data_IF_078368239606
#
_entry.id   IF_078368239606
#
_cell.length_a   1.000
_cell.length_b   1.000
_cell.length_c   1.000
_cell.angle_alpha   90.00
_cell.angle_beta   90.00
_cell.angle_gamma   90.00
#
_symmetry.space_group_name_H-M   'P 1'
#
loop_
_entity.id
_entity.type
_entity.pdbx_description
1 polymer ?
#
# COMPACT_ATOMS: atom_id res chain seq x y z
N UNK A 1 20.33 6.76 -48.49
CA UNK A 1 20.89 5.59 -48.43
C UNK A 1 21.53 4.91 -47.77
N UNK A 2 20.58 3.84 -47.05
CA UNK A 2 21.00 3.03 -45.79
C UNK A 2 21.60 1.39 -46.18
N UNK A 3 22.45 1.53 -46.74
CA UNK A 3 22.89 0.08 -47.26
C UNK A 3 22.59 -1.24 -46.14
N UNK A 4 22.01 -1.56 -46.47
CA UNK A 4 21.82 -2.86 -45.92
C UNK A 4 23.14 -3.97 -45.88
N UNK A 5 24.18 -3.90 -45.33
CA UNK A 5 25.14 -4.74 -45.42
C UNK A 5 24.53 -5.94 -44.97
N UNK A 6 24.13 -7.02 -46.69
CA UNK A 6 24.30 -8.27 -46.31
C UNK A 6 25.37 -9.30 -45.73
N UNK A 7 25.37 -9.18 -44.80
CA UNK A 7 26.35 -11.02 -44.28
C UNK A 7 25.68 -11.50 -44.90
N UNK A 8 26.72 -12.37 -45.91
CA UNK A 8 26.72 -13.50 -46.92
C UNK A 8 26.97 -14.81 -45.58
N UNK A 9 26.06 -15.79 -44.96
CA UNK A 9 26.28 -16.17 -44.17
C UNK A 9 27.20 -18.07 -45.27
N UNK A 10 28.46 -17.87 -45.23
CA UNK A 10 29.02 -18.93 -45.93
C UNK A 10 28.43 -20.28 -44.52
N UNK A 11 28.50 -21.34 -45.82
CA UNK A 11 28.21 -22.75 -45.43
C UNK A 11 27.66 -22.96 -44.01
N UNK A 12 26.37 -23.41 -43.79
CA UNK A 12 25.50 -23.19 -42.59
C UNK A 12 26.61 -24.33 -41.72
N UNK A 13 26.82 -24.05 -40.10
CA UNK A 13 28.08 -24.60 -39.26
C UNK A 13 27.53 -26.58 -39.20
N UNK A 14 28.03 -26.68 -39.42
CA UNK A 14 27.58 -28.88 -39.57
C UNK A 14 26.65 -29.09 -38.07
N UNK A 15 25.93 -29.50 -38.59
CA UNK A 15 24.90 -29.95 -37.44
C UNK A 15 24.92 -30.70 -35.91
N UNK A 16 26.67 -31.50 -36.03
CA UNK A 16 27.37 -31.48 -35.01
C UNK A 16 27.98 -30.55 -34.05
N UNK A 17 28.29 -29.49 -34.99
CA UNK A 17 28.89 -28.63 -34.29
C UNK A 17 27.95 -27.78 -34.10
N UNK A 18 26.25 -27.22 -34.14
CA UNK A 18 25.23 -26.86 -33.78
C UNK A 18 25.07 -27.31 -32.69
N UNK A 19 24.35 -28.98 -32.59
CA UNK A 19 24.52 -29.22 -31.22
C UNK A 19 25.62 -29.28 -30.44
N UNK A 20 26.80 -29.27 -30.09
CA UNK A 20 28.07 -29.36 -29.60
C UNK A 20 27.91 -27.45 -28.64
N UNK A 21 27.55 -26.43 -29.76
CA UNK A 21 27.58 -25.10 -29.39
C UNK A 21 25.99 -25.08 -28.46
N UNK A 22 25.23 -25.16 -28.67
CA UNK A 22 23.82 -25.65 -27.88
C UNK A 22 24.15 -26.30 -26.62
N UNK A 23 25.04 -27.94 -26.82
CA UNK A 23 24.93 -27.81 -25.40
C UNK A 23 25.75 -27.41 -24.81
N UNK A 24 27.01 -26.41 -24.79
CA UNK A 24 28.12 -25.94 -24.35
C UNK A 24 27.47 -24.49 -24.00
N UNK A 25 26.47 -23.82 -24.31
CA UNK A 25 25.44 -22.84 -23.92
C UNK A 25 24.10 -22.88 -22.77
N UNK A 26 23.92 -24.17 -22.74
CA UNK A 26 22.97 -24.47 -21.86
C UNK A 26 23.14 -24.13 -20.52
N UNK A 27 24.09 -24.40 -19.88
CA UNK A 27 24.91 -24.47 -18.24
C UNK A 27 24.64 -22.85 -17.72
N UNK A 28 24.94 -22.01 -19.31
CA UNK A 28 25.19 -20.57 -19.04
C UNK A 28 23.49 -19.75 -19.27
N UNK A 29 22.46 -20.57 -20.14
CA UNK A 29 21.55 -20.28 -20.14
C UNK A 29 20.37 -20.37 -18.85
N UNK A 30 21.20 -21.67 -18.23
CA UNK A 30 20.38 -22.36 -16.87
C UNK A 30 20.84 -21.30 -15.61
N UNK A 31 21.92 -20.81 -15.59
CA UNK A 31 22.30 -19.96 -14.74
C UNK A 31 21.94 -18.46 -14.99
N UNK A 32 22.16 -17.84 -16.08
CA UNK A 32 21.15 -16.59 -16.27
C UNK A 32 19.59 -17.07 -15.73
N UNK A 33 18.91 -17.98 -15.78
CA UNK A 33 17.84 -18.33 -15.52
C UNK A 33 17.53 -17.97 -13.49
N UNK A 34 18.31 -18.93 -13.50
CA UNK A 34 18.90 -19.29 -12.02
C UNK A 34 18.97 -18.07 -11.02
N UNK A 35 19.58 -17.38 -11.86
CA UNK A 35 20.25 -15.75 -11.29
C UNK A 35 18.94 -14.63 -11.74
N UNK A 36 18.11 -14.59 -12.25
CA UNK A 36 16.71 -14.08 -12.83
C UNK A 36 15.98 -14.39 -11.42
N UNK A 37 15.62 -15.53 -11.64
CA UNK A 37 14.56 -16.19 -10.97
C UNK A 37 14.77 -15.99 -9.22
N UNK A 38 16.35 -16.39 -8.65
CA UNK A 38 16.90 -15.51 -7.61
C UNK A 38 16.54 -13.80 -6.93
N UNK A 39 16.60 -13.14 -8.03
CA UNK A 39 16.34 -11.59 -7.88
C UNK A 39 15.33 -11.07 -8.16
N UNK A 40 14.31 -11.84 -8.93
CA UNK A 40 12.87 -11.86 -8.49
C UNK A 40 12.47 -11.92 -6.90
N UNK A 41 13.18 -13.32 -6.40
CA UNK A 41 12.77 -13.68 -5.10
C UNK A 41 12.96 -12.77 -4.47
N UNK A 42 14.45 -11.74 -4.41
CA UNK A 42 14.72 -10.87 -3.27
C UNK A 42 14.60 -9.75 -3.48
N UNK A 43 14.13 -9.15 -4.56
CA UNK A 43 12.96 -8.37 -4.90
C UNK A 43 11.61 -8.13 -3.92
N UNK A 44 10.75 -9.51 -4.59
CA UNK A 44 9.27 -9.62 -3.41
C UNK A 44 10.09 -9.93 -2.07
N UNK A 45 10.83 -10.10 -1.55
CA UNK A 45 11.53 -10.16 0.00
C UNK A 45 11.30 -8.96 0.67
N UNK A 46 12.22 -7.88 -0.15
CA UNK A 46 12.46 -6.53 0.11
C UNK A 46 11.48 -5.51 0.39
N UNK A 47 10.06 -5.97 -0.99
CA UNK A 47 9.18 -5.20 -1.05
C UNK A 47 8.04 -5.58 0.11
N UNK A 48 7.91 -6.62 0.71
CA UNK A 48 7.46 -7.76 1.88
C UNK A 48 7.74 -6.87 3.22
N UNK A 49 8.79 -6.88 3.25
CA UNK A 49 9.92 -6.21 4.77
C UNK A 49 9.58 -4.76 4.81
N UNK A 50 9.58 -4.11 3.76
CA UNK A 50 9.33 -2.60 3.31
C UNK A 50 8.36 -2.55 4.13
N UNK A 51 7.45 -3.52 3.22
CA UNK A 51 5.68 -3.35 3.58
C UNK A 51 5.08 -3.42 5.23
N UNK A 52 6.06 -4.26 5.26
CA UNK A 52 5.85 -4.91 6.89
C UNK A 52 6.19 -3.61 8.21
N UNK A 53 7.59 -3.07 7.96
CA UNK A 53 8.10 -2.04 8.46
C UNK A 53 7.36 -1.08 8.82
N UNK A 54 6.68 -0.41 7.43
CA UNK A 54 5.84 0.61 7.48
C UNK A 54 4.32 0.60 7.98
N UNK A 55 4.08 -0.70 8.16
CA UNK A 55 2.68 -1.21 9.13
C UNK A 55 2.89 -1.02 10.55
N UNK A 56 3.93 -1.18 10.65
CA UNK A 56 4.64 -0.99 12.05
C UNK A 56 4.75 0.24 12.37
N UNK A 57 5.53 1.17 11.72
CA UNK A 57 5.44 2.96 11.60
C UNK A 57 4.24 3.52 11.76
N UNK A 58 3.30 2.86 11.28
CA UNK A 58 1.51 3.66 10.99
C UNK A 58 1.17 3.10 12.54
N UNK A 59 0.95 1.86 13.11
CA UNK A 59 0.75 1.75 14.24
C UNK A 59 1.00 2.14 15.75
N UNK A 60 2.32 2.60 15.57
CA UNK A 60 3.23 3.58 16.32
C UNK A 60 2.81 4.85 16.54
N UNK A 61 2.61 5.36 15.16
CA UNK A 61 1.96 6.31 15.00
C UNK A 61 0.54 6.68 15.28
N UNK A 62 -0.08 6.01 15.34
CA UNK A 62 -1.46 5.31 15.51
C UNK A 62 -1.82 5.16 17.19
N UNK A 63 -0.85 4.76 17.58
CA UNK A 63 -1.05 4.22 19.45
C UNK A 63 -0.16 5.95 20.15
N UNK A 64 0.53 6.17 19.06
CA UNK A 64 0.38 7.84 19.95
C UNK A 64 -0.77 8.74 19.61
N UNK A 65 -0.85 8.80 18.75
CA UNK A 65 -2.48 9.76 18.52
C UNK A 65 -3.78 9.13 19.99
N UNK A 66 -3.65 8.17 19.73
CA UNK A 66 -4.92 7.54 20.99
C UNK A 66 -4.44 8.07 22.54
N UNK A 67 -2.69 8.04 22.51
CA UNK A 67 -2.08 8.05 23.92
C UNK A 67 -2.35 9.99 24.11
N UNK A 68 -2.39 10.49 23.19
CA UNK A 68 -2.13 12.10 23.31
C UNK A 68 -3.80 12.75 22.76
N UNK A 69 -4.43 12.10 22.21
CA UNK A 69 -5.69 12.59 22.06
C UNK A 69 -6.80 11.83 21.77
N UNK A 70 -6.98 11.29 23.32
CA UNK A 70 -8.31 10.04 23.41
C UNK A 70 -9.88 10.74 23.28
N UNK A 71 -9.72 12.17 23.26
CA UNK A 71 -10.85 12.87 23.13
C UNK A 71 -11.47 11.98 21.45
N UNK A 72 -10.84 12.70 20.63
CA UNK A 72 -10.87 12.51 19.14
C UNK A 72 -10.61 11.05 18.75
N UNK A 73 -9.38 10.38 19.11
CA UNK A 73 -8.95 9.41 18.64
C UNK A 73 -9.17 8.13 19.94
N UNK A 74 -10.14 7.35 19.47
CA UNK A 74 -10.41 5.92 20.15
C UNK A 74 -10.42 4.54 19.56
N UNK A 75 -9.97 3.90 19.52
CA UNK A 75 -10.12 2.89 18.65
C UNK A 75 -11.56 1.79 18.42
N UNK A 76 -12.24 2.18 20.07
CA UNK A 76 -13.31 1.57 19.89
C UNK A 76 -14.64 2.28 19.18
N UNK A 77 -14.22 3.61 19.56
CA UNK A 77 -15.20 4.95 19.00
C UNK A 77 -14.18 5.74 17.59
N UNK A 78 -14.78 5.43 17.02
CA UNK A 78 -14.20 6.25 15.67
C UNK A 78 -14.74 6.97 15.52
N UNK A 79 -14.70 8.45 15.45
CA UNK A 79 -15.57 9.65 15.55
C UNK A 79 -14.57 10.51 13.97
N UNK A 80 -15.65 11.19 13.39
CA UNK A 80 -15.52 12.38 12.21
C UNK A 80 -14.53 12.98 12.65
N UNK A 81 -13.48 13.23 11.94
CA UNK A 81 -12.47 14.07 12.33
C UNK A 81 -12.55 15.19 11.31
N UNK A 82 -12.18 16.08 12.45
CA UNK A 82 -12.15 18.26 11.44
C UNK A 82 -11.51 17.80 9.85
N UNK A 83 -11.81 18.81 8.69
CA UNK A 83 -11.14 18.78 8.39
C UNK A 83 -9.48 19.52 8.37
N UNK A 84 -8.78 19.07 7.52
CA UNK A 84 -7.42 19.83 7.90
C UNK A 84 -6.49 19.25 9.38
N UNK A 85 -7.17 18.45 10.19
CA UNK A 85 -6.32 18.05 11.53
C UNK A 85 -5.63 17.56 11.68
N UNK A 86 -4.59 17.35 10.27
CA UNK A 86 -3.22 17.10 10.27
C UNK A 86 -2.45 18.56 10.91
N UNK A 87 -2.89 19.39 10.30
CA UNK A 87 -2.38 20.75 10.49
C UNK A 87 -2.38 20.98 12.39
N UNK A 88 -3.60 20.91 12.50
CA UNK A 88 -3.71 20.99 14.19
C UNK A 88 -2.83 20.12 14.95
N UNK A 89 -2.54 18.83 14.00
CA UNK A 89 -1.53 18.15 15.05
C UNK A 89 -0.08 18.29 14.99
N UNK A 90 0.54 18.97 13.60
CA UNK A 90 1.74 19.50 13.71
C UNK A 90 2.52 20.61 14.51
N UNK A 91 1.48 21.22 14.88
CA UNK A 91 1.88 22.00 16.05
C UNK A 91 2.08 21.77 17.25
N UNK A 92 2.05 20.26 17.48
CA UNK A 92 2.20 19.62 18.62
C UNK A 92 3.29 19.04 18.58
N UNK A 93 4.20 18.66 17.23
CA UNK A 93 5.24 17.48 16.77
C UNK A 93 6.30 18.10 17.54
N UNK A 94 6.19 19.45 18.20
CA UNK A 94 7.85 19.71 18.71
C UNK A 94 7.53 18.89 19.98
N UNK A 95 6.91 17.62 20.76
CA UNK A 95 7.30 17.11 22.11
C UNK A 95 8.35 16.17 21.45
N UNK A 96 9.13 15.81 22.36
CA UNK A 96 9.66 14.17 22.63
C UNK A 96 8.87 13.19 22.69
N UNK A 97 9.24 12.32 21.82
CA UNK A 97 8.45 11.51 21.29
C UNK A 97 7.70 11.02 20.06
N UNK A 98 7.11 12.48 19.08
CA UNK A 98 6.47 12.57 18.13
C UNK A 98 6.93 11.89 16.85
N UNK A 99 5.69 11.37 16.08
CA UNK A 99 5.90 10.78 15.46
C UNK A 99 6.33 11.50 14.35
N UNK A 100 7.18 11.43 13.17
CA UNK A 100 7.08 12.79 11.88
C UNK A 100 6.21 12.93 10.89
N UNK A 101 6.02 14.05 10.26
CA UNK A 101 4.81 14.40 9.15
C UNK A 101 4.65 13.57 8.77
N UNK A 102 5.50 12.48 7.75
CA UNK A 102 5.26 11.19 7.13
C UNK A 102 4.07 10.72 7.58
N UNK A 103 4.69 9.73 8.71
CA UNK A 103 3.55 8.67 9.52
C UNK A 103 2.87 8.87 9.81
N UNK A 104 2.65 10.49 10.30
CA UNK A 104 1.52 10.86 10.82
C UNK A 104 -0.04 10.73 9.67
N UNK A 105 0.53 11.17 8.36
CA UNK A 105 -0.80 11.47 7.52
C UNK A 105 -0.56 10.41 7.46
N UNK A 106 0.67 8.94 7.33
CA UNK A 106 0.07 7.20 6.70
C UNK A 106 -1.00 6.82 7.77
N UNK A 107 -0.30 7.09 8.93
CA UNK A 107 -2.00 6.79 10.22
C UNK A 107 -2.96 7.40 10.01
N UNK A 108 -3.00 8.99 9.59
CA UNK A 108 -4.33 9.01 9.25
C UNK A 108 -5.17 8.71 8.49
N UNK A 109 -4.42 8.10 7.10
CA UNK A 109 -5.43 7.78 5.83
C UNK A 109 -5.32 6.37 6.03
N UNK A 110 -4.94 6.02 6.86
CA UNK A 110 -5.21 4.06 7.75
C UNK A 110 -6.35 4.26 8.31
N UNK A 111 -6.39 5.40 9.44
CA UNK A 111 -7.59 5.73 10.69
C UNK A 111 -8.71 5.86 10.06
N UNK A 112 -8.90 6.80 8.48
CA UNK A 112 -9.53 7.25 7.87
C UNK A 112 -10.06 6.58 6.76
N UNK A 113 -9.79 5.55 6.43
CA UNK A 113 -10.12 4.03 5.47
C UNK A 113 -10.56 2.89 6.07
N UNK A 114 -10.35 3.29 7.28
CA UNK A 114 -11.65 1.86 8.19
C UNK A 114 -13.02 1.97 7.81
N UNK A 115 -13.44 0.94 7.68
CA UNK A 115 -14.83 0.86 7.51
C UNK A 115 -15.62 1.67 8.59
N UNK A 116 -15.10 1.22 10.02
CA UNK A 116 -16.18 1.88 10.91
C UNK A 116 -15.92 3.32 10.89
N UNK A 117 -14.74 3.95 10.55
CA UNK A 117 -14.88 5.38 10.17
C UNK A 117 -15.72 6.05 9.43
N UNK A 118 -16.00 5.13 8.55
CA UNK A 118 -16.92 5.91 6.95
C UNK A 118 -18.02 5.53 7.63
N UNK A 119 -18.48 4.52 8.28
CA UNK A 119 -20.23 4.63 8.95
C UNK A 119 -20.16 5.67 9.83
N UNK A 120 -19.24 6.15 10.88
CA UNK A 120 -19.24 6.83 11.66
C UNK A 120 -19.55 8.35 10.76
N UNK A 121 -18.73 8.84 9.90
CA UNK A 121 -18.77 9.88 8.80
C UNK A 121 -20.76 9.85 8.23
N UNK A 122 -20.96 8.85 7.74
CA UNK A 122 -22.18 8.54 7.09
C UNK A 122 -23.21 8.68 8.47
N UNK A 123 -23.22 8.62 9.27
CA UNK A 123 -24.38 8.34 10.36
C UNK A 123 -23.96 9.71 11.49
N UNK A 124 -22.66 10.15 10.99
CA UNK A 124 -23.00 11.10 11.91
C UNK A 124 -23.59 12.73 11.24
N UNK A 125 -23.58 13.99 12.99
CA UNK A 125 -23.41 14.94 11.73
C UNK A 125 -22.53 16.32 11.78
N UNK A 126 -21.73 15.85 13.15
CA UNK A 126 -20.37 16.85 12.84
C UNK A 126 -19.54 16.49 12.91
N UNK A 127 -18.27 16.76 12.81
CA UNK A 127 -16.62 16.40 12.95
C UNK A 127 -16.09 16.75 14.10
N UNK A 128 -15.26 16.13 14.62
CA UNK A 128 -15.01 16.66 16.11
C UNK A 128 -12.86 17.30 15.96
N UNK A 129 -12.71 17.66 17.03
CA UNK A 129 -11.49 18.23 16.55
C UNK A 129 -10.82 17.74 17.75
N UNK A 130 -9.52 17.99 17.89
CA UNK A 130 -8.59 17.20 18.81
C UNK A 130 -8.97 17.03 20.27
N UNK A 131 -9.57 17.90 20.59
CA UNK A 131 -10.00 18.52 22.10
C UNK A 131 -11.77 18.20 22.25
N UNK A 132 -12.26 16.94 21.29
CA UNK A 132 -13.43 16.55 21.22
C UNK A 132 -14.75 17.53 20.90
N UNK A 133 -14.23 18.59 20.54
CA UNK A 133 -15.32 19.58 20.03
C UNK A 133 -16.07 18.87 18.96
N UNK A 134 -16.85 19.67 18.59
CA UNK A 134 -17.73 19.84 17.56
C UNK A 134 -16.81 21.16 16.43
N UNK A 135 -16.72 20.56 15.53
CA UNK A 135 -16.04 21.43 14.22
C UNK A 135 -17.41 21.64 13.23
N UNK A 136 -17.08 21.03 12.45
CA UNK A 136 -17.65 21.43 10.70
C UNK A 136 -19.38 20.45 11.06
N UNK A 137 -20.01 20.98 10.08
CA UNK A 137 -20.79 19.63 9.89
C UNK A 137 -20.89 18.87 8.55
N UNK A 138 -20.88 17.58 8.51
CA UNK A 138 -21.20 17.05 7.79
C UNK A 138 -21.90 16.94 6.63
N UNK A 139 -21.97 17.19 5.41
CA UNK A 139 -22.93 17.78 4.53
C UNK A 139 -23.26 16.13 3.91
N UNK A 140 -24.28 15.84 3.23
CA UNK A 140 -24.73 14.97 2.75
C UNK A 140 -23.97 14.54 1.34
N UNK A 141 -23.53 15.71 0.44
CA UNK A 141 -22.44 15.31 -0.29
C UNK A 141 -21.11 14.03 0.53
N UNK A 142 -20.63 14.54 1.83
CA UNK A 142 -19.66 13.80 2.25
C UNK A 142 -19.99 12.52 2.38
N UNK A 143 -21.44 12.53 3.01
CA UNK A 143 -22.08 10.82 3.44
C UNK A 143 -22.21 10.32 2.34
N UNK A 144 -22.60 10.55 1.41
CA UNK A 144 -22.53 10.00 -0.15
C UNK A 144 -21.26 9.54 -0.60
N UNK A 145 -20.03 10.55 -0.59
CA UNK A 145 -18.83 9.70 -0.87
C UNK A 145 -17.75 9.24 0.05
N UNK A 146 -18.67 8.77 1.42
CA UNK A 146 -18.20 8.26 2.15
C UNK A 146 -18.70 6.63 1.64
N UNK A 147 -20.01 6.43 2.00
CA UNK A 147 -20.80 5.64 1.41
C UNK A 147 -20.25 4.87 -0.03
N UNK A 148 -20.01 5.83 -0.93
CA UNK A 148 -19.22 4.87 -1.82
C UNK A 148 -18.49 4.18 -1.75
N UNK A 149 -17.26 4.92 -0.98
CA UNK A 149 -15.80 4.52 -0.96
C UNK A 149 -16.20 3.17 0.17
N UNK A 150 -17.16 3.28 0.98
CA UNK A 150 -17.68 2.06 1.73
C UNK A 150 -18.26 0.61 0.58
N UNK A 151 -18.54 0.87 0.55
CA UNK A 151 -19.15 -0.10 -1.63
C UNK A 151 -18.06 -0.64 -1.59
N UNK A 152 -16.96 0.40 -2.33
CA UNK A 152 -15.87 -0.44 -3.12
C UNK A 152 -14.76 -0.98 -2.39
N UNK A 153 -14.93 -0.79 -0.81
CA UNK A 153 -13.98 -1.55 0.12
C UNK A 153 -14.75 -2.69 0.59
N UNK A 154 -15.92 -2.78 0.43
CA UNK A 154 -16.56 -4.22 0.99
C UNK A 154 -16.23 -5.33 -0.41
N UNK A 155 -16.50 -4.63 -1.38
CA UNK A 155 -16.16 -5.34 -2.69
C UNK A 155 -15.31 -5.69 -2.57
N UNK A 156 -14.26 -5.45 -2.77
CA UNK A 156 -12.91 -5.72 -2.79
C UNK A 156 -12.47 -6.59 -1.65
N UNK A 157 -12.96 -6.17 -0.72
CA UNK A 157 -12.77 -7.46 0.84
C UNK A 157 -13.65 -8.17 0.09
N UNK A 158 -14.74 -8.76 -0.36
CA UNK A 158 -15.68 -10.18 -1.01
C UNK A 158 -14.76 -10.85 -2.13
N UNK A 159 -14.21 -10.01 -3.36
CA UNK A 159 -13.58 -9.88 -4.48
C UNK A 159 -12.27 -11.27 -3.65
N UNK A 160 -11.27 -10.64 -3.07
CA UNK A 160 -10.16 -11.00 -2.21
C UNK A 160 -10.36 -12.40 -1.33
N UNK A 161 -11.53 -12.65 -1.14
CA UNK A 161 -12.21 -13.73 -0.10
C UNK A 161 -12.93 -14.91 -1.14
N UNK A 162 -12.96 -14.02 -2.12
CA UNK A 162 -13.33 -15.46 -2.97
C UNK A 162 -12.37 -16.26 -3.81
N UNK A 163 -11.53 -15.35 -4.12
CA UNK A 163 -9.91 -15.73 -4.69
C UNK A 163 -9.06 -16.63 -3.71
N UNK A 164 -9.35 -16.51 -2.71
CA UNK A 164 -8.37 -17.22 -1.67
C UNK A 164 -9.15 -18.80 -1.82
N UNK A 165 -10.76 -18.69 -1.29
CA UNK A 165 -11.27 -20.24 -1.04
C UNK A 165 -10.66 -20.74 -2.89
N UNK A 166 -10.83 -20.62 -3.77
CA UNK A 166 -10.73 -20.97 -5.14
C UNK A 166 -9.52 -21.23 -5.46
N UNK A 167 -8.25 -21.11 -4.94
CA UNK A 167 -6.86 -20.90 -4.37
C UNK A 167 -6.41 -22.18 -3.60
N UNK A 168 -7.66 -22.39 -3.04
CA UNK A 168 -7.10 -23.66 -1.73
C UNK A 168 -8.10 -24.96 -2.02
N UNK A 169 -9.35 -24.97 -3.21
CA UNK A 169 -9.85 -26.10 -3.58
C UNK A 169 -9.14 -26.46 -5.28
#
# INVERSE_FOLDING_TARGET
MTEKLKLTIKKPLSLNKQSQLFQALKPLHEQAKKEKHQDLQQQRQNEREAKQKKREEIKVALRWLYEQFPACFNPKDLKPLKLNIDKDLFSFLEKENSPSKVKLRDALTYFTSNVHYLKAIINGTHRYDLNGQQAEEITQEQKDFAQNKLEKILQSIKTKNQHKIKSSS
#
